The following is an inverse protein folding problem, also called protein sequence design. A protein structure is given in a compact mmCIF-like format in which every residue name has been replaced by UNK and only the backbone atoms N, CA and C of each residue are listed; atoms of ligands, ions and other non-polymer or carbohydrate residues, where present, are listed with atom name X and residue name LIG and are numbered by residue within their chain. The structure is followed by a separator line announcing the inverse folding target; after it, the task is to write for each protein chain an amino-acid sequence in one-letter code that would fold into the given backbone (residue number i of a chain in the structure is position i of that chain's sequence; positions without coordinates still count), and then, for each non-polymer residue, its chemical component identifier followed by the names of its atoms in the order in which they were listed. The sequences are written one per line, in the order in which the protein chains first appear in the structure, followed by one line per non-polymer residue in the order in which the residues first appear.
data_IF_338303541821
#
_entry.id   IF_338303541821
#
_cell.length_a   1.000
_cell.length_b   1.000
_cell.length_c   1.000
_cell.angle_alpha   90.00
_cell.angle_beta   90.00
_cell.angle_gamma   90.00
#
_symmetry.space_group_name_H-M   'P 1'
#
loop_
_entity.id
_entity.type
_entity.pdbx_description
1 polymer ?
#
# COMPACT_ATOMS: atom_id res chain seq x y z
N UNK A 1 9.12 18.99 -2.30
CA UNK A 1 9.02 17.63 -2.37
C UNK A 1 9.28 17.09 -1.21
N UNK A 2 8.04 15.87 -0.62
CA UNK A 2 8.15 15.78 0.67
C UNK A 2 8.38 13.80 0.72
N UNK A 3 9.70 13.84 1.14
CA UNK A 3 10.44 12.64 1.94
C UNK A 3 9.76 12.10 2.83
N UNK A 4 8.61 10.90 2.48
CA UNK A 4 8.35 9.93 4.29
C UNK A 4 9.89 9.00 4.98
N UNK A 5 9.62 8.80 6.00
CA UNK A 5 10.11 8.19 7.45
C UNK A 5 8.82 7.37 7.96
N UNK A 6 8.16 6.05 7.33
CA UNK A 6 7.86 5.10 7.82
C UNK A 6 8.14 4.52 9.09
N UNK A 7 7.43 4.56 9.92
CA UNK A 7 7.68 3.38 11.04
C UNK A 7 6.85 2.33 10.94
N UNK A 8 6.93 0.89 11.48
CA UNK A 8 6.11 -0.29 11.66
C UNK A 8 5.17 -0.40 10.07
N UNK A 9 5.91 -0.09 8.78
CA UNK A 9 5.57 -0.28 7.74
C UNK A 9 5.17 -1.70 6.96
N UNK A 10 3.92 -2.02 6.62
CA UNK A 10 3.51 -2.80 5.99
C UNK A 10 3.22 -2.32 4.62
N UNK A 11 3.56 -2.93 3.36
CA UNK A 11 3.48 -3.36 2.36
C UNK A 11 2.43 -3.89 2.10
N UNK A 12 1.35 -3.82 1.28
CA UNK A 12 -0.06 -4.41 0.54
C UNK A 12 0.66 -4.17 -0.68
N UNK A 13 0.28 -6.39 -1.35
CA UNK A 13 0.18 -6.12 -2.60
C UNK A 13 -1.02 -6.84 -2.82
N UNK A 14 -2.16 -5.86 -3.61
CA UNK A 14 -3.40 -6.21 -3.59
C UNK A 14 -3.06 -7.38 -4.98
N UNK A 15 -3.84 -8.28 -5.26
CA UNK A 15 -4.24 -9.37 -6.15
C UNK A 15 -5.56 -8.99 -7.15
N UNK A 16 -5.34 -9.27 -8.67
CA UNK A 16 -6.23 -9.09 -9.03
C UNK A 16 -7.68 -9.84 -9.01
N UNK A 17 -8.87 -9.61 -8.80
CA UNK A 17 -10.49 -10.15 -8.62
C UNK A 17 -10.18 -11.69 -9.21
N UNK A 18 -9.74 -11.61 -10.79
CA UNK A 18 -9.29 -13.02 -11.55
C UNK A 18 -8.49 -14.29 -10.71
N UNK A 19 -7.74 -13.51 -10.04
CA UNK A 19 -6.44 -14.63 -9.49
C UNK A 19 -6.68 -14.96 -8.32
N UNK A 20 -6.08 -16.18 -8.09
CA UNK A 20 -6.60 -17.14 -7.15
C UNK A 20 -5.71 -17.18 -5.98
N UNK A 21 -4.48 -16.26 -5.95
CA UNK A 21 -3.76 -16.25 -4.64
C UNK A 21 -4.16 -15.43 -3.92
N UNK A 22 -3.87 -15.52 -2.56
CA UNK A 22 -4.77 -14.53 -1.78
C UNK A 22 -3.22 -13.25 -1.96
N UNK A 23 -3.64 -11.56 -1.33
CA UNK A 23 -3.05 -10.56 -1.26
C UNK A 23 -2.21 -10.40 -0.69
N UNK A 24 -1.44 -10.12 -0.40
CA UNK A 24 0.13 -10.56 0.36
C UNK A 24 0.41 -9.20 1.06
N UNK A 25 0.90 -9.14 2.47
CA UNK A 25 1.32 -8.41 3.20
C UNK A 25 2.81 -8.46 4.18
N UNK A 26 3.38 -7.43 3.63
CA UNK A 26 4.92 -7.86 3.70
C UNK A 26 5.09 -6.79 4.88
N UNK A 27 6.02 -7.56 5.89
CA UNK A 27 6.41 -6.45 7.23
C UNK A 27 7.93 -5.82 6.84
N UNK A 28 7.68 -4.52 6.57
CA UNK A 28 9.00 -3.55 6.12
C UNK A 28 9.81 -3.17 7.49
N UNK A 29 8.86 -2.65 8.80
CA UNK A 29 9.55 -2.20 9.41
C UNK A 29 9.90 -0.49 9.79
N UNK A 30 11.03 0.11 9.53
CA UNK A 30 11.31 0.91 8.95
C UNK A 30 11.37 1.29 7.71
N UNK A 31 11.13 2.55 6.48
CA UNK A 31 10.94 2.60 5.50
C UNK A 31 11.31 3.56 5.26
N UNK A 32 11.95 4.76 3.86
CA UNK A 32 12.24 5.60 3.73
C UNK A 32 12.03 6.03 2.45
N UNK A 33 10.90 6.82 2.26
CA UNK A 33 10.35 7.32 0.53
C UNK A 33 11.30 8.37 0.11
N UNK A 34 11.64 8.23 -1.26
CA UNK A 34 11.93 9.18 -2.03
C UNK A 34 10.63 10.25 -2.33
N UNK A 35 10.63 11.71 -2.34
CA UNK A 35 9.30 12.09 -2.05
C UNK A 35 8.53 12.29 -3.96
N UNK A 36 9.45 11.94 -4.48
CA UNK A 36 9.18 12.14 -6.10
C UNK A 36 8.87 10.65 -6.86
N UNK A 37 8.67 9.53 -6.22
CA UNK A 37 7.88 8.36 -5.88
C UNK A 37 6.71 8.22 -5.40
N UNK A 38 6.45 9.46 -4.42
CA UNK A 38 4.88 9.54 -3.54
C UNK A 38 3.80 9.85 -4.52
N UNK A 39 2.94 9.27 -5.10
CA UNK A 39 1.80 9.38 -5.05
C UNK A 39 0.26 10.39 -4.30
N UNK A 40 0.32 9.59 -3.22
CA UNK A 40 -0.37 10.24 -2.25
C UNK A 40 -0.18 9.68 -1.32
N UNK A 41 -0.41 10.64 0.00
CA UNK A 41 -0.49 10.11 1.47
C UNK A 41 -1.74 10.37 2.29
N UNK A 42 -2.71 9.20 2.21
CA UNK A 42 -4.60 9.13 2.97
C UNK A 42 -4.42 8.72 4.16
N UNK A 43 -5.06 9.45 5.07
CA UNK A 43 -4.64 8.78 6.42
C UNK A 43 -6.52 8.08 6.86
N UNK A 44 -5.79 7.12 7.29
CA UNK A 44 -6.53 5.98 7.85
C UNK A 44 -6.85 5.79 9.43
N UNK A 45 -8.05 4.83 9.28
CA UNK A 45 -8.89 4.57 10.58
C UNK A 45 -8.08 3.50 10.74
N UNK A 46 -7.47 3.79 12.36
CA UNK A 46 -6.53 2.50 12.79
C UNK A 46 -7.37 0.90 12.98
N UNK A 47 -8.67 1.64 13.78
CA UNK A 47 -9.42 0.25 14.57
C UNK A 47 -10.00 -0.21 12.94
N UNK A 48 -10.68 0.39 12.20
CA UNK A 48 -11.18 -0.11 10.50
C UNK A 48 -10.38 -0.73 9.93
N UNK A 49 -8.94 -0.12 9.71
CA UNK A 49 -7.95 -0.97 8.92
C UNK A 49 -7.82 -2.39 9.33
N UNK A 50 -7.11 -2.45 10.89
CA UNK A 50 -6.98 -3.40 11.75
C UNK A 50 -8.19 -4.34 11.38
N UNK A 51 -8.76 -4.10 11.16
CA UNK A 51 -10.78 -5.15 11.41
C UNK A 51 -10.85 -6.20 9.83
N UNK A 52 -9.83 -5.34 8.90
CA UNK A 52 -9.83 -5.47 7.39
C UNK A 52 -9.14 -6.96 7.13
N UNK A 53 -9.39 -8.08 6.69
CA UNK A 53 -8.73 -9.09 6.13
C UNK A 53 -8.37 -8.53 4.81
N UNK A 54 -7.10 -8.28 5.15
CA UNK A 54 -6.21 -7.98 3.92
C UNK A 54 -5.92 -8.87 2.88
N UNK A 55 -5.74 -9.83 3.35
CA UNK A 55 -5.30 -10.94 2.53
C UNK A 55 -6.13 -11.61 1.53
N UNK A 56 -7.28 -11.14 1.70
CA UNK A 56 -8.83 -11.41 1.36
C UNK A 56 -9.35 -10.62 -0.07
N UNK A 57 -8.65 -8.96 0.32
CA UNK A 57 -8.87 -8.01 -0.42
C UNK A 57 -8.12 -8.05 -1.84
N UNK A 58 -9.25 -7.97 -2.85
CA UNK A 58 -8.78 -7.79 -4.40
C UNK A 58 -9.10 -6.37 -5.21
N UNK A 59 -8.48 -6.01 -5.94
CA UNK A 59 -8.37 -4.96 -6.63
C UNK A 59 -8.06 -5.01 -8.23
N UNK A 60 -8.22 -4.20 -8.94
CA UNK A 60 -7.51 -3.99 -10.15
C UNK A 60 -6.32 -3.31 -9.92
N UNK A 61 -5.40 -3.18 -10.47
CA UNK A 61 -3.99 -2.35 -10.70
C UNK A 61 -4.06 -1.09 -10.86
N UNK A 62 -3.13 -0.42 -10.15
CA UNK A 62 -3.47 1.44 -9.87
C UNK A 62 -2.66 1.96 -10.97
N UNK A 63 -3.33 2.22 -11.91
CA UNK A 63 -2.45 3.45 -13.12
C UNK A 63 -1.44 3.94 -12.65
N UNK A 64 -0.16 3.93 -13.61
CA UNK A 64 1.04 3.99 -13.61
C UNK A 64 1.09 6.08 -13.46
N UNK A 65 1.47 6.37 -12.99
CA UNK A 65 2.07 8.01 -13.18
C UNK A 65 2.92 8.16 -14.16
N UNK A 66 2.55 9.51 -14.67
CA UNK A 66 3.32 9.99 -16.29
C UNK A 66 3.84 11.32 -15.67
N UNK A 67 5.12 11.35 -16.07
CA UNK A 67 5.88 12.50 -15.84
C UNK A 67 5.87 13.63 -17.32
N UNK A 68 5.16 14.64 -17.42
CA UNK A 68 5.05 15.36 -18.56
C UNK A 68 6.18 16.19 -18.74
#
# INVERSE_FOLDING_TARGET
MTNLVLGQTIERVIRDPDDDEDSEEVQLGLYLVRGDNVCLVGLVDEPLDESINWKRVKGSAIGGVKHI
#
